data_IF_694053792711
#
_entry.id   IF_694053792711
#
_cell.length_a   1.000
_cell.length_b   1.000
_cell.length_c   1.000
_cell.angle_alpha   90.00
_cell.angle_beta   90.00
_cell.angle_gamma   90.00
#
_symmetry.space_group_name_H-M   'P 1'
#
loop_
_entity.id
_entity.type
_entity.pdbx_description
1 polymer ?
#
# COMPACT_ATOMS: atom_id res chain seq x y z
N UNK A 1 0.00 28.96 5.71
CA UNK A 1 -0.14 27.77 5.29
C UNK A 1 0.33 26.63 6.44
N UNK A 2 -0.79 26.50 7.09
CA UNK A 2 -0.79 25.47 8.11
C UNK A 2 -0.44 23.94 8.04
N UNK A 3 0.77 23.77 8.36
CA UNK A 3 1.54 22.16 7.89
C UNK A 3 0.22 21.03 8.55
N UNK A 4 -0.73 20.80 8.34
CA UNK A 4 -1.61 19.63 8.65
C UNK A 4 -0.99 18.14 8.28
N UNK A 5 -0.25 17.91 9.41
CA UNK A 5 0.31 16.38 9.20
C UNK A 5 -1.18 15.59 9.97
N UNK A 6 -1.72 15.05 9.37
CA UNK A 6 -2.71 13.97 9.79
C UNK A 6 -2.79 12.86 10.32
N UNK A 7 -0.99 12.92 10.48
CA UNK A 7 -0.40 11.15 10.99
C UNK A 7 1.10 11.54 11.38
N UNK A 8 0.73 11.09 12.60
CA UNK A 8 1.95 11.07 13.21
C UNK A 8 3.21 10.89 12.33
N UNK A 9 4.33 11.34 12.94
CA UNK A 9 5.44 10.81 12.14
C UNK A 9 5.82 9.61 12.31
N UNK A 10 6.14 8.57 12.81
CA UNK A 10 6.04 6.68 12.49
C UNK A 10 4.91 6.33 11.71
N UNK A 11 4.14 6.89 11.92
CA UNK A 11 2.73 5.87 10.68
C UNK A 11 3.00 6.68 9.39
N UNK A 12 3.85 7.22 8.75
CA UNK A 12 4.25 7.74 7.66
C UNK A 12 4.50 6.51 6.51
N UNK A 13 3.93 6.63 5.41
CA UNK A 13 4.64 5.66 4.26
C UNK A 13 6.14 5.93 3.95
N UNK A 14 6.95 5.11 4.04
CA UNK A 14 8.54 5.21 3.80
C UNK A 14 8.99 4.79 2.20
N UNK A 15 8.13 3.89 1.64
CA UNK A 15 8.41 3.16 0.42
C UNK A 15 6.66 3.11 -0.21
N UNK A 16 6.68 3.66 -1.69
CA UNK A 16 5.79 3.52 -2.43
C UNK A 16 5.71 2.69 -3.98
N UNK A 17 4.87 2.07 -4.01
CA UNK A 17 4.56 1.20 -5.51
C UNK A 17 3.24 1.28 -6.21
N UNK A 18 3.49 1.97 -7.44
CA UNK A 18 2.80 2.40 -8.14
C UNK A 18 2.44 0.67 -8.83
N UNK A 19 1.10 0.39 -9.16
CA UNK A 19 0.37 -0.90 -9.85
C UNK A 19 -0.39 -0.80 -10.43
N UNK A 20 -0.58 -1.31 -11.82
CA UNK A 20 -1.91 -0.79 -12.69
C UNK A 20 -2.84 -1.57 -12.25
N UNK A 21 -3.22 -2.58 -11.24
CA UNK A 21 -4.56 -3.15 -10.62
C UNK A 21 -4.27 -3.88 -9.10
N UNK A 22 -5.01 -3.66 -8.21
CA UNK A 22 -5.37 -4.21 -6.73
C UNK A 22 -5.92 -5.68 -7.35
N UNK A 23 -5.08 -6.70 -6.77
CA UNK A 23 -5.82 -8.02 -6.77
C UNK A 23 -6.50 -8.27 -5.41
N UNK A 24 -7.77 -8.62 -6.38
CA UNK A 24 -9.02 -9.46 -5.54
C UNK A 24 -9.68 -10.55 -6.10
N UNK A 25 -10.40 -10.88 -5.34
CA UNK A 25 -11.12 -12.72 -5.22
C UNK A 25 -12.30 -11.87 -6.14
N UNK A 26 -12.95 -13.04 -6.40
CA UNK A 26 -13.99 -13.01 -7.53
C UNK A 26 -15.05 -12.36 -6.43
N UNK A 27 -15.17 -12.15 -5.57
CA UNK A 27 -15.98 -11.72 -4.05
C UNK A 27 -15.52 -10.10 -4.02
N UNK A 28 -14.57 -9.63 -4.77
CA UNK A 28 -14.30 -8.18 -4.71
C UNK A 28 -13.26 -8.12 -3.19
N UNK A 29 -13.04 -8.95 -2.21
CA UNK A 29 -11.90 -9.04 -1.29
C UNK A 29 -10.69 -9.00 -1.85
N UNK A 30 -9.66 -7.66 -1.49
CA UNK A 30 -8.38 -7.74 -1.69
C UNK A 30 -7.61 -8.38 -1.14
N UNK A 31 -6.95 -9.22 -2.13
CA UNK A 31 -5.82 -10.35 -1.49
C UNK A 31 -4.84 -9.72 -1.52
N UNK A 32 -4.36 -9.31 0.05
CA UNK A 32 -2.99 -9.24 1.01
C UNK A 32 -2.01 -10.17 0.76
N UNK A 33 -2.09 -11.27 0.55
CA UNK A 33 -1.20 -11.87 0.51
C UNK A 33 -0.19 -11.85 -0.78
N UNK A 34 -1.26 -11.69 -1.83
CA UNK A 34 -0.40 -11.07 -3.74
C UNK A 34 0.20 -9.92 -3.35
N UNK A 35 -0.47 -8.81 -2.68
CA UNK A 35 0.41 -7.58 -2.47
C UNK A 35 1.03 -7.72 -1.85
N UNK A 36 1.30 -8.53 -0.39
CA UNK A 36 3.08 -8.77 0.02
C UNK A 36 3.50 -9.02 -0.56
N UNK A 37 3.49 -10.58 -1.28
CA UNK A 37 4.65 -10.60 -2.08
C UNK A 37 5.02 -9.49 -3.50
N UNK A 38 4.08 -8.85 -3.92
CA UNK A 38 4.35 -7.96 -5.23
C UNK A 38 5.58 -6.83 -4.45
N UNK A 39 4.82 -6.55 -2.66
CA UNK A 39 6.12 -5.61 -2.16
C UNK A 39 7.33 -6.04 -1.79
N UNK A 40 7.65 -7.45 -1.57
CA UNK A 40 8.93 -7.59 -1.21
C UNK A 40 9.54 -8.20 -2.75
N UNK A 41 9.18 -8.84 -3.45
CA UNK A 41 9.80 -9.42 -4.87
C UNK A 41 10.62 -8.63 -5.53
N UNK A 42 10.14 -7.05 -5.19
CA UNK A 42 10.42 -5.89 -6.23
C UNK A 42 12.07 -5.37 -5.59
N UNK A 43 12.40 -6.17 -4.33
CA UNK A 43 14.40 -5.79 -3.77
C UNK A 43 15.16 -7.11 -4.64
#
# INVERSE_FOLDING_TARGET
>A
MEKKNYVAPYKRIRRVAFVASIPKTPSGKILRKDLIQLATSKL
#
